data_IF_716252017347
#
_entry.id   IF_716252017347
#
_cell.length_a   1.000
_cell.length_b   1.000
_cell.length_c   1.000
_cell.angle_alpha   90.00
_cell.angle_beta   90.00
_cell.angle_gamma   90.00
#
_symmetry.space_group_name_H-M   'P 1'
#
loop_
_entity.id
_entity.type
_entity.pdbx_description
1 polymer ?
#
# COMPACT_ATOMS: atom_id res chain seq x y z
N UNK A 1 -17.34 -12.21 -16.01
CA UNK A 1 -15.70 -12.61 -15.51
C UNK A 1 -14.52 -12.77 -16.51
N UNK A 2 -13.41 -12.15 -16.31
CA UNK A 2 -12.13 -12.78 -16.88
C UNK A 2 -12.04 -14.22 -17.32
N UNK A 3 -11.51 -15.05 -18.32
CA UNK A 3 -11.24 -16.21 -18.58
C UNK A 3 -9.79 -16.77 -18.22
N UNK A 4 -9.61 -17.74 -17.07
CA UNK A 4 -8.30 -18.13 -16.84
C UNK A 4 -7.26 -18.17 -18.27
N UNK A 5 -8.15 -18.79 -19.11
CA UNK A 5 -6.65 -18.92 -20.20
C UNK A 5 -6.40 -17.77 -21.19
N UNK A 6 -7.55 -17.13 -20.70
CA UNK A 6 -6.57 -15.46 -21.59
C UNK A 6 -5.78 -15.06 -20.82
N UNK A 7 -5.85 -14.77 -19.44
CA UNK A 7 -4.73 -14.57 -18.69
C UNK A 7 -3.76 -15.49 -18.68
N UNK A 8 -3.70 -16.92 -19.26
CA UNK A 8 -2.23 -17.71 -19.17
C UNK A 8 -1.64 -16.95 -20.63
N UNK A 9 -2.69 -17.19 -21.62
CA UNK A 9 -2.42 -16.60 -23.24
C UNK A 9 -1.37 -15.15 -22.62
N UNK A 10 -1.82 -13.95 -22.45
CA UNK A 10 -1.06 -13.14 -21.92
C UNK A 10 -0.41 -12.96 -21.24
N UNK A 11 0.24 -13.58 -20.52
CA UNK A 11 1.62 -14.10 -19.32
C UNK A 11 1.19 -12.71 -18.22
N UNK A 12 -0.12 -12.61 -18.22
CA UNK A 12 -0.69 -11.75 -16.83
C UNK A 12 0.22 -12.32 -15.64
N UNK A 13 0.97 -13.42 -15.26
CA UNK A 13 1.69 -13.96 -14.34
C UNK A 13 2.96 -13.05 -14.04
N UNK A 14 3.52 -13.33 -15.45
CA UNK A 14 4.76 -12.62 -15.53
C UNK A 14 4.58 -11.36 -15.57
N UNK A 15 3.45 -10.63 -15.52
CA UNK A 15 3.24 -8.83 -15.57
C UNK A 15 2.98 -8.18 -14.14
N UNK A 16 1.79 -9.28 -13.23
CA UNK A 16 2.16 -8.99 -12.20
C UNK A 16 3.29 -9.52 -11.14
N UNK A 17 3.81 -10.55 -11.63
CA UNK A 17 5.47 -11.01 -11.39
C UNK A 17 6.76 -9.31 -11.21
N UNK A 18 6.73 -9.32 -12.49
CA UNK A 18 7.50 -7.64 -12.87
C UNK A 18 7.17 -6.81 -11.74
N UNK A 19 5.78 -6.64 -11.68
CA UNK A 19 5.11 -5.35 -10.53
C UNK A 19 5.54 -5.04 -9.40
N UNK A 20 5.53 -6.83 -8.78
CA UNK A 20 5.74 -7.32 -7.31
C UNK A 20 7.42 -7.04 -7.10
N UNK A 21 8.07 -7.34 -8.42
CA UNK A 21 9.57 -6.91 -8.12
C UNK A 21 9.74 -5.71 -7.75
N UNK A 22 9.38 -4.87 -7.93
CA UNK A 22 9.11 -3.06 -7.66
C UNK A 22 8.72 -2.47 -6.54
N UNK A 23 8.28 -3.43 -5.93
CA UNK A 23 7.45 -2.70 -4.87
C UNK A 23 8.65 -3.09 -3.34
N UNK A 24 8.40 -2.17 -2.67
CA UNK A 24 8.94 -2.33 -1.51
C UNK A 24 9.10 -2.81 -0.14
N UNK A 25 7.70 -2.90 0.10
CA UNK A 25 7.21 -3.69 0.93
C UNK A 25 6.25 -5.02 0.59
N UNK A 26 6.72 -5.71 1.95
CA UNK A 26 5.64 -7.37 1.71
C UNK A 26 4.18 -7.25 1.38
N UNK A 27 3.58 -6.26 2.04
CA UNK A 27 2.21 -6.04 1.52
C UNK A 27 1.93 -5.64 0.62
N UNK A 28 2.90 -4.94 0.09
CA UNK A 28 2.73 -4.25 -1.49
C UNK A 28 3.13 -5.56 -2.75
N UNK A 29 4.12 -5.89 -2.33
CA UNK A 29 4.12 -7.23 -3.01
C UNK A 29 2.92 -8.05 -2.90
N UNK A 30 2.38 -8.55 -2.19
CA UNK A 30 1.01 -9.50 -1.92
C UNK A 30 0.37 -8.87 -2.64
N UNK A 31 -0.31 -7.47 -3.05
CA UNK A 31 -0.96 -6.63 -3.49
C UNK A 31 -1.00 -6.68 -4.80
N UNK A 32 0.05 -6.68 -5.41
CA UNK A 32 0.73 -6.41 -6.60
C UNK A 32 0.41 -8.26 -7.23
N UNK A 33 0.75 -8.98 -6.70
CA UNK A 33 0.56 -10.76 -7.14
C UNK A 33 -0.82 -11.07 -7.03
N UNK A 34 -1.92 -10.36 -6.36
CA UNK A 34 -3.34 -10.67 -6.08
C UNK A 34 -4.19 -9.58 -7.22
N UNK A 35 -3.20 -9.12 -7.76
CA UNK A 35 -4.17 -7.99 -8.91
C UNK A 35 -4.54 -8.73 -10.26
N UNK A 36 -5.99 -8.49 -10.26
CA UNK A 36 -6.71 -9.08 -11.46
C UNK A 36 -7.22 -7.80 -12.09
N UNK A 37 -7.76 -8.66 -13.21
CA UNK A 37 -8.11 -7.62 -14.04
C UNK A 37 -9.87 -7.08 -14.31
N UNK A 38 -9.57 -5.69 -14.46
CA UNK A 38 -11.97 -5.17 -14.02
C UNK A 38 -11.96 -5.21 -15.48
N UNK A 39 -13.08 -6.12 -15.90
CA UNK A 39 -13.91 -5.43 -16.75
C UNK A 39 -14.72 -4.57 -16.80
N UNK A 40 -14.95 -3.67 -15.45
CA UNK A 40 -16.15 -2.81 -15.45
C UNK A 40 -14.98 -1.55 -15.68
N UNK A 41 -16.07 -0.41 -16.14
CA UNK A 41 -15.16 0.67 -16.58
C UNK A 41 -14.79 1.51 -15.92
N UNK A 42 -15.53 1.77 -15.03
CA UNK A 42 -15.66 2.57 -13.66
C UNK A 42 -13.84 2.46 -12.54
N UNK A 43 -14.21 1.22 -12.24
CA UNK A 43 -13.10 0.56 -11.69
C UNK A 43 -11.90 0.24 -12.26
N UNK A 44 -11.96 0.71 -13.60
CA UNK A 44 -10.38 0.72 -14.67
C UNK A 44 -10.28 2.47 -14.37
N UNK A 45 -11.22 3.06 -14.77
CA UNK A 45 -10.93 4.33 -14.70
C UNK A 45 -10.14 5.18 -13.27
N UNK A 46 -10.87 4.48 -12.03
CA UNK A 46 -10.64 4.94 -11.12
C UNK A 46 -9.03 4.08 -10.74
N UNK A 47 -8.63 3.17 -10.54
CA UNK A 47 -7.53 2.33 -11.07
C UNK A 47 -6.25 2.88 -11.44
N UNK A 48 -6.71 3.44 -13.15
CA UNK A 48 -5.89 4.28 -13.69
C UNK A 48 -5.23 5.80 -13.40
N UNK A 49 -6.72 6.45 -12.78
CA UNK A 49 -6.22 8.08 -12.38
C UNK A 49 -5.12 8.01 -11.16
N UNK A 50 -5.67 6.50 -9.93
CA UNK A 50 -4.93 6.60 -9.01
C UNK A 50 -3.07 6.16 -9.15
N UNK A 51 -3.23 5.37 -9.85
CA UNK A 51 -1.69 5.40 -11.07
C UNK A 51 -1.24 6.63 -11.22
N UNK A 52 -2.16 7.40 -11.92
CA UNK A 52 -1.40 8.45 -12.60
C UNK A 52 -0.99 9.33 -11.41
N UNK A 53 -1.69 9.58 -10.45
CA UNK A 53 -1.64 10.41 -9.57
C UNK A 53 -0.41 9.65 -8.59
N UNK A 54 -0.10 9.10 -8.31
CA UNK A 54 1.14 8.17 -7.63
C UNK A 54 2.30 8.31 -8.64
N UNK A 55 2.32 8.13 -10.11
CA UNK A 55 3.34 8.03 -10.53
C UNK A 55 3.69 9.76 -10.55
N UNK A 56 2.95 11.07 -10.18
CA UNK A 56 2.94 12.69 -10.38
C UNK A 56 3.49 12.50 -8.89
N UNK A 57 2.35 12.50 -7.96
CA UNK A 57 3.70 12.59 -6.40
C UNK A 57 4.78 12.18 -6.52
N UNK A 58 5.01 10.71 -7.29
CA UNK A 58 6.94 10.09 -7.23
C UNK A 58 7.37 11.15 -7.95
N UNK A 59 7.11 11.75 -9.22
CA UNK A 59 7.91 12.77 -9.70
C UNK A 59 8.07 14.09 -9.15
N UNK A 60 7.19 14.58 -8.34
CA UNK A 60 7.19 15.76 -7.92
C UNK A 60 8.07 15.76 -6.56
N UNK A 61 8.12 14.48 -5.73
CA UNK A 61 8.48 14.40 -4.73
C UNK A 61 9.55 13.08 -3.88
N UNK A 62 10.87 13.16 -4.14
CA UNK A 62 11.39 12.57 -3.82
C UNK A 62 11.71 12.24 -2.34
N UNK A 63 10.62 12.72 -1.60
CA UNK A 63 11.03 12.53 0.02
C UNK A 63 9.40 11.46 0.40
N UNK A 64 8.94 11.01 -0.31
CA UNK A 64 7.67 10.21 0.28
C UNK A 64 7.82 8.79 0.08
N UNK A 65 8.02 8.66 1.22
CA UNK A 65 8.42 7.07 1.23
C UNK A 65 7.52 6.20 2.12
N UNK A 66 7.55 5.04 2.11
CA UNK A 66 6.85 4.22 2.93
C UNK A 66 8.03 3.60 4.43
N UNK A 67 9.02 3.86 3.97
CA UNK A 67 10.52 3.27 4.29
C UNK A 67 10.12 4.05 5.83
N UNK A 68 10.86 2.57 6.51
CA UNK A 68 10.60 2.28 8.01
C UNK A 68 9.58 1.64 8.44
N UNK A 69 8.44 1.08 7.78
CA UNK A 69 7.90 0.22 7.95
C UNK A 69 7.72 -1.23 7.62
N UNK A 70 7.56 -1.86 8.55
CA UNK A 70 7.24 -3.90 8.90
C UNK A 70 6.21 -4.18 8.86
N UNK A 71 6.35 -5.64 8.18
CA UNK A 71 4.83 -6.13 8.06
C UNK A 71 4.50 -6.63 9.41
N UNK A 72 3.84 -5.63 10.01
CA UNK A 72 3.50 -6.19 11.72
C UNK A 72 2.58 -6.76 11.57
N UNK A 73 1.57 -7.22 10.38
CA UNK A 73 0.25 -8.70 10.62
C UNK A 73 0.84 -9.13 11.57
N UNK A 74 1.67 -10.48 11.26
CA UNK A 74 1.98 -11.21 12.26
C UNK A 74 2.03 -10.93 13.49
N UNK A 75 2.53 -9.37 14.10
CA UNK A 75 2.69 -9.26 15.38
C UNK A 75 1.32 -8.65 15.96
N UNK A 76 0.55 -8.21 15.25
CA UNK A 76 -0.66 -7.75 15.39
C UNK A 76 -1.39 -8.91 15.73
N UNK A 77 -0.96 -10.17 14.93
CA UNK A 77 -2.51 -11.58 15.26
C UNK A 77 -1.81 -11.92 16.34
N UNK A 78 -0.52 -12.49 16.66
CA UNK A 78 0.12 -12.77 18.17
C UNK A 78 -0.14 -11.80 19.06
N UNK A 79 -0.44 -10.64 19.16
CA UNK A 79 -1.41 -9.82 20.16
C UNK A 79 -2.87 -9.70 20.32
N UNK A 80 -3.18 -10.34 19.25
CA UNK A 80 -4.63 -10.22 19.25
C UNK A 80 -5.48 -11.54 19.99
N UNK A 81 -3.98 -12.33 20.57
CA UNK A 81 -4.46 -13.97 20.82
C UNK A 81 -4.00 -13.85 21.87
N UNK A 82 -3.73 -12.66 22.65
CA UNK A 82 -3.07 -12.21 24.30
C UNK A 82 -1.48 -12.89 24.25
N UNK A 83 -1.03 -12.54 23.06
CA UNK A 83 0.42 -12.59 22.43
C UNK A 83 1.07 -11.82 23.67
N UNK A 84 2.15 -11.64 24.09
CA UNK A 84 3.36 -10.79 24.14
C UNK A 84 4.45 -10.57 23.24
N UNK A 85 4.14 -9.23 23.15
CA UNK A 85 5.21 -8.42 22.15
C UNK A 85 6.55 -8.44 22.43
N UNK A 86 8.16 -8.60 22.47
CA UNK A 86 8.90 -8.35 22.41
C UNK A 86 9.70 -6.77 22.58
N UNK A 87 10.46 -6.76 23.17
CA UNK A 87 11.02 -5.49 23.26
C UNK A 87 10.74 -4.38 21.63
N UNK A 88 11.79 -5.27 21.05
CA UNK A 88 12.16 -5.01 19.32
C UNK A 88 10.65 -5.37 18.23
N UNK A 89 9.81 -6.11 18.58
CA UNK A 89 8.85 -5.86 18.26
C UNK A 89 7.83 -4.81 18.57
N UNK A 90 7.82 -4.72 19.58
CA UNK A 90 6.86 -3.22 19.45
C UNK A 90 7.87 -1.97 18.83
N UNK A 91 9.02 -1.93 18.81
CA UNK A 91 10.07 -1.05 17.51
C UNK A 91 9.51 -1.00 16.45
N UNK A 92 9.42 -2.25 16.06
CA UNK A 92 8.77 -2.63 14.52
C UNK A 92 7.88 -1.79 14.66
N UNK A 93 6.64 -2.29 14.99
CA UNK A 93 4.85 -1.57 15.73
C UNK A 93 5.05 -0.04 15.16
N UNK A 94 5.87 0.47 16.12
CA UNK A 94 6.31 2.20 16.60
C UNK A 94 6.44 2.47 14.99
N UNK A 95 7.43 2.26 14.40
CA UNK A 95 8.15 2.86 13.33
C UNK A 95 7.26 2.41 12.15
N UNK A 96 6.45 1.23 12.04
CA UNK A 96 5.53 1.24 11.35
C UNK A 96 4.14 2.23 11.40
N UNK A 97 4.05 2.33 12.73
CA UNK A 97 2.83 3.34 12.73
C UNK A 97 3.47 4.90 12.76
N UNK A 98 4.74 5.19 12.62
CA UNK A 98 5.13 6.18 12.51
C UNK A 98 5.40 6.67 11.09
N UNK A 99 5.90 5.72 10.57
CA UNK A 99 6.08 5.49 8.80
C UNK A 99 4.37 5.75 7.85
N UNK A 100 3.75 4.94 8.62
CA UNK A 100 1.83 5.70 8.18
C UNK A 100 1.66 6.98 8.41
N UNK A 101 1.73 7.88 9.71
CA UNK A 101 1.40 8.64 10.14
C UNK A 101 2.23 9.59 9.08
N UNK A 102 3.01 9.75 9.13
CA UNK A 102 4.10 10.70 8.02
C UNK A 102 3.52 10.62 6.96
N UNK A 103 3.48 9.23 5.86
CA UNK A 103 3.03 9.14 5.26
C UNK A 103 1.41 10.03 4.52
N UNK A 104 0.58 9.64 5.48
CA UNK A 104 -0.86 10.56 5.79
C UNK A 104 -0.63 11.36 5.14
N UNK A 105 0.05 12.32 6.38
CA UNK A 105 -0.10 13.74 6.23
C UNK A 105 0.66 14.82 4.68
N UNK A 106 2.02 13.91 4.47
CA UNK A 106 2.60 14.23 3.33
C UNK A 106 1.62 13.86 1.80
N UNK A 107 0.43 13.03 2.09
CA UNK A 107 -0.40 12.75 0.54
C UNK A 107 -1.45 14.02 1.05
N UNK A 108 -1.95 14.16 2.40
CA UNK A 108 -3.07 15.07 2.12
C UNK A 108 -2.36 16.33 2.48
N UNK A 109 -1.43 16.86 2.68
CA UNK A 109 -0.98 17.92 2.24
C UNK A 109 -1.39 18.64 0.97
N UNK A 110 -1.68 17.82 -0.23
CA UNK A 110 -1.96 17.65 -1.20
C UNK A 110 -3.19 17.06 -1.65
N UNK A 111 -4.17 17.20 -1.17
CA UNK A 111 -5.11 16.20 -1.29
C UNK A 111 -5.94 16.97 -2.24
N UNK A 112 -5.99 18.27 -2.98
CA UNK A 112 -6.93 19.01 -3.91
C UNK A 112 -5.95 18.53 -5.47
N UNK A 113 -4.43 18.05 -5.48
CA UNK A 113 -3.93 17.35 -6.35
C UNK A 113 -4.30 15.57 -6.88
N UNK A 114 -4.04 15.14 -5.29
CA UNK A 114 -4.05 13.53 -5.61
C UNK A 114 -5.53 13.08 -4.74
N UNK A 115 -6.61 13.62 -4.80
CA UNK A 115 -7.84 13.21 -4.74
C UNK A 115 -8.14 11.79 -4.59
N UNK A 116 -7.76 10.78 -5.44
CA UNK A 116 -7.91 9.31 -5.24
C UNK A 116 -6.72 8.84 -4.34
N UNK A 117 -5.90 9.01 -4.29
CA UNK A 117 -4.22 8.35 -3.08
C UNK A 117 -5.20 9.50 -1.56
N UNK A 118 -6.03 10.46 -1.55
CA UNK A 118 -5.93 11.27 -0.43
C UNK A 118 -7.19 10.09 0.13
N UNK A 119 -7.93 9.48 -0.50
CA UNK A 119 -8.86 8.60 -0.16
C UNK A 119 -8.06 7.60 0.84
N UNK A 120 -7.40 6.98 0.57
CA UNK A 120 -6.31 6.30 0.97
C UNK A 120 -5.58 6.92 2.53
N UNK A 121 -4.86 8.09 2.38
CA UNK A 121 -4.76 8.13 3.57
C UNK A 121 -5.56 8.75 4.68
N UNK A 122 -6.48 8.60 4.20
CA UNK A 122 -7.76 9.20 5.13
C UNK A 122 -8.28 7.75 6.33
N UNK A 123 -7.89 6.90 5.56
CA UNK A 123 -7.94 5.03 6.40
C UNK A 123 -6.94 5.36 7.16
N UNK A 124 -6.04 6.17 7.48
CA UNK A 124 -4.55 5.65 7.76
C UNK A 124 -5.27 6.51 9.57
N UNK A 125 -5.05 6.24 10.43
CA UNK A 125 -5.21 6.62 11.92
C UNK A 125 -3.92 6.68 12.71
N UNK A 126 -3.72 8.32 12.66
CA UNK A 126 -2.56 8.78 13.20
C UNK A 126 -1.80 8.10 14.36
N UNK A 127 -3.18 7.91 15.34
CA UNK A 127 -2.77 7.26 16.78
C UNK A 127 -1.96 7.94 17.21
N UNK A 128 -1.60 9.59 17.36
CA UNK A 128 -1.05 10.71 18.17
C UNK A 128 -1.09 10.81 19.60
N UNK A 129 -1.95 9.62 20.20
CA UNK A 129 -2.09 9.52 21.48
C UNK A 129 -0.44 8.16 21.95
N UNK A 130 -0.67 7.29 21.20
CA UNK A 130 0.61 6.49 21.19
C UNK A 130 1.98 6.48 20.80
N UNK A 131 2.03 7.65 20.07
CA UNK A 131 3.22 7.80 19.04
C UNK A 131 3.71 9.11 19.04
#
# INVERSE_FOLDING_TARGET
>A
MIEPEYLSRLEYDRIVARLADNTSFSAGRQLALALQPSADPLVVRHRLQETTEAKDLLARRNDITIGGAHDIRPLARHAAIEGVLEPRELLDVRDTLSSARRLRYQILAHEQDFGELAEHAYVIQPLSHII
#
